data_IF_239202283346
#
_entry.id   IF_239202283346
#
_cell.length_a   1.000
_cell.length_b   1.000
_cell.length_c   1.000
_cell.angle_alpha   90.00
_cell.angle_beta   90.00
_cell.angle_gamma   90.00
#
_symmetry.space_group_name_H-M   'P 1'
#
loop_
_entity.id
_entity.type
_entity.pdbx_description
1 polymer ?
#
# COMPACT_ATOMS: atom_id res chain seq x y z
N UNK A 1 -7.22 -2.80 -25.47
CA UNK A 1 -7.64 -1.52 -25.33
C UNK A 1 -7.14 -1.62 -23.49
N UNK A 2 -6.15 -1.03 -22.85
CA UNK A 2 -5.86 -0.99 -21.69
C UNK A 2 -6.82 -1.09 -20.87
N UNK A 3 -6.79 -1.60 -19.74
CA UNK A 3 -7.74 -1.89 -18.59
C UNK A 3 -7.87 0.05 -18.05
N UNK A 4 -8.94 0.57 -17.85
CA UNK A 4 -9.25 1.63 -17.25
C UNK A 4 -8.50 1.90 -15.87
N UNK A 5 -7.80 2.96 -15.42
CA UNK A 5 -6.85 3.24 -14.73
C UNK A 5 -7.66 2.65 -13.07
N UNK A 6 -8.66 3.16 -12.78
CA UNK A 6 -9.59 2.32 -11.64
C UNK A 6 -9.70 1.04 -11.77
N UNK A 7 -9.82 0.30 -12.99
CA UNK A 7 -10.23 -0.99 -13.09
C UNK A 7 -8.80 -1.69 -12.52
N UNK A 8 -7.72 -1.34 -13.10
CA UNK A 8 -6.19 -1.99 -12.38
C UNK A 8 -6.35 -1.55 -11.24
N UNK A 9 -6.95 -0.56 -10.35
CA UNK A 9 -6.58 0.18 -9.17
C UNK A 9 -7.45 -0.88 -7.98
N UNK A 10 -8.84 -0.95 -8.87
CA UNK A 10 -9.61 -1.71 -8.08
C UNK A 10 -8.83 -3.70 -7.69
N UNK A 11 -8.05 -3.66 -8.63
CA UNK A 11 -7.76 -4.65 -8.69
C UNK A 11 -6.23 -5.00 -7.48
N UNK A 12 -5.53 -3.89 -7.41
CA UNK A 12 -4.39 -4.20 -6.58
C UNK A 12 -5.09 -3.66 -5.37
N UNK A 13 -5.48 -2.99 -4.37
CA UNK A 13 -6.75 -2.93 -3.40
C UNK A 13 -7.11 -3.68 -2.94
N UNK A 14 -8.14 -4.48 -3.73
CA UNK A 14 -8.77 -5.57 -3.58
C UNK A 14 -8.02 -7.24 -3.35
N UNK A 15 -6.65 -7.11 -3.49
CA UNK A 15 -6.25 -8.03 -3.82
C UNK A 15 -5.40 -7.82 -1.89
N UNK A 16 -5.48 -7.17 -1.13
CA UNK A 16 -5.07 -6.67 0.11
C UNK A 16 -5.92 -7.30 0.89
N UNK A 17 -5.58 -8.14 2.03
CA UNK A 17 -6.39 -8.73 2.94
C UNK A 17 -7.51 -7.91 3.50
N UNK A 18 -8.38 -8.51 3.51
CA UNK A 18 -9.94 -7.58 4.27
C UNK A 18 -10.03 -6.19 3.53
N UNK A 19 -9.25 -6.25 2.68
CA UNK A 19 -9.87 -4.74 1.78
C UNK A 19 -10.94 -4.99 1.03
N UNK A 20 -11.81 -3.92 1.40
CA UNK A 20 -13.11 -3.12 0.41
C UNK A 20 -13.13 -2.42 -0.10
N UNK A 21 -14.24 -1.74 -0.58
CA UNK A 21 -14.58 -0.71 -1.55
C UNK A 21 -15.24 -0.04 -0.75
N UNK A 22 -15.28 1.27 -0.91
CA UNK A 22 -16.66 2.19 -0.54
C UNK A 22 -16.51 3.51 -1.00
N UNK A 23 -17.83 3.65 -1.79
CA UNK A 23 -17.97 5.10 -2.40
C UNK A 23 -18.11 6.49 -1.35
N UNK A 24 -17.42 7.13 -1.48
CA UNK A 24 -17.43 8.23 -0.42
C UNK A 24 -17.07 9.30 -1.13
N UNK A 25 -17.78 10.75 -1.30
CA UNK A 25 -17.27 11.86 -1.95
C UNK A 25 -17.70 11.89 -3.19
N UNK A 26 -18.59 11.13 -3.49
CA UNK A 26 -18.74 10.70 -5.33
C UNK A 26 -17.62 9.62 -6.04
N UNK A 27 -16.46 9.09 -4.92
CA UNK A 27 -15.26 8.40 -5.49
C UNK A 27 -14.62 7.22 -4.70
N UNK A 28 -14.75 6.01 -5.41
CA UNK A 28 -14.41 4.78 -4.75
C UNK A 28 -13.25 4.90 -4.20
N UNK A 29 -13.20 4.74 -2.82
CA UNK A 29 -12.45 4.54 -1.53
C UNK A 29 -12.10 3.37 -1.21
N UNK A 30 -10.65 2.87 -0.88
CA UNK A 30 -10.07 1.84 -0.37
C UNK A 30 -9.66 2.00 1.14
N UNK A 31 -10.49 0.42 1.76
CA UNK A 31 -10.05 0.69 2.96
C UNK A 31 -10.04 -1.08 3.52
N UNK A 32 -9.58 -0.73 5.01
CA UNK A 32 -9.35 -1.98 5.80
C UNK A 32 -9.59 -1.72 7.24
N UNK A 33 -11.00 -2.81 7.33
CA UNK A 33 -11.89 -2.11 8.49
C UNK A 33 -12.98 -0.75 8.04
N UNK A 34 -12.87 0.05 9.33
CA UNK A 34 -13.30 1.40 8.83
C UNK A 34 -12.08 2.52 8.54
N UNK A 35 -10.61 2.11 8.10
CA UNK A 35 -9.68 3.17 8.22
C UNK A 35 -9.04 2.98 6.87
N UNK A 36 -9.20 4.35 6.04
CA UNK A 36 -8.99 4.62 4.65
C UNK A 36 -7.50 4.58 4.44
N UNK A 37 -7.19 3.72 3.01
CA UNK A 37 -5.73 3.60 2.77
C UNK A 37 -5.70 4.29 1.42
N UNK A 38 -6.24 4.03 0.34
CA UNK A 38 -6.86 4.66 -0.90
C UNK A 38 -7.71 5.61 -1.41
N UNK A 39 -7.99 6.42 -2.22
CA UNK A 39 -8.92 7.38 -2.73
C UNK A 39 -8.35 7.31 -4.34
N UNK A 40 -8.99 6.57 -5.24
CA UNK A 40 -9.43 7.18 -6.80
C UNK A 40 -9.69 8.43 -6.62
N UNK A 41 -9.53 9.27 -7.71
CA UNK A 41 -9.33 10.50 -8.16
C UNK A 41 -9.37 10.49 -9.30
N UNK A 42 -10.69 11.08 -9.74
CA UNK A 42 -11.19 10.66 -11.16
C UNK A 42 -10.33 12.23 -11.86
N UNK A 43 -10.34 11.77 -13.32
CA UNK A 43 -9.72 13.81 -14.01
C UNK A 43 -10.86 14.47 -14.67
N UNK A 44 -12.23 13.87 -14.51
CA UNK A 44 -13.13 14.47 -14.75
C UNK A 44 -13.89 15.55 -13.64
N UNK A 45 -13.34 15.17 -12.16
CA UNK A 45 -13.34 15.96 -11.12
C UNK A 45 -12.20 16.41 -10.65
N UNK A 46 -12.41 17.84 -9.20
CA UNK A 46 -11.52 18.51 -9.09
C UNK A 46 -10.66 17.76 -7.85
N UNK A 47 -10.97 16.29 -7.81
CA UNK A 47 -9.58 15.63 -6.96
C UNK A 47 -8.48 15.37 -7.82
N UNK A 48 -8.89 15.14 -8.74
CA UNK A 48 -7.82 14.45 -9.94
C UNK A 48 -7.33 15.64 -11.04
N UNK A 49 -7.78 16.87 -10.51
CA UNK A 49 -7.34 17.70 -11.50
C UNK A 49 -6.72 17.68 -12.99
N UNK A 50 -7.99 17.43 -13.81
CA UNK A 50 -7.49 17.06 -15.12
C UNK A 50 -6.91 15.23 -15.25
N UNK A 51 -6.52 14.76 -14.24
CA UNK A 51 -5.28 13.77 -14.53
C UNK A 51 -6.04 13.03 -13.80
N UNK A 52 -6.41 11.06 -13.87
CA UNK A 52 -6.65 10.27 -12.69
C UNK A 52 -5.37 9.74 -11.95
N UNK A 53 -5.81 9.89 -10.96
CA UNK A 53 -4.55 9.59 -10.48
C UNK A 53 -5.40 8.79 -8.67
N UNK A 54 -4.56 8.17 -7.83
CA UNK A 54 -5.00 7.70 -6.61
C UNK A 54 -4.16 8.30 -5.52
N UNK A 55 -5.15 8.93 -4.31
CA UNK A 55 -4.73 9.79 -2.97
C UNK A 55 -4.24 8.32 -2.41
N UNK A 56 -2.98 7.77 -1.88
CA UNK A 56 -2.41 7.29 -1.12
C UNK A 56 -2.21 7.63 0.36
N UNK A 57 -2.69 6.97 1.47
CA UNK A 57 -1.37 7.13 2.72
C UNK A 57 -0.08 6.95 2.63
N UNK A 58 0.83 7.70 3.36
CA UNK A 58 1.75 7.24 3.20
C UNK A 58 2.59 7.87 4.70
N UNK A 59 3.90 8.02 5.20
CA UNK A 59 4.54 8.53 5.74
C UNK A 59 4.94 10.10 5.38
N UNK A 60 5.27 10.91 6.28
CA UNK A 60 5.45 12.35 5.83
C UNK A 60 7.00 12.27 5.30
N UNK A 61 7.45 11.23 5.57
CA UNK A 61 9.27 11.51 5.10
C UNK A 61 9.40 10.99 3.81
N UNK A 62 8.05 9.50 3.30
CA UNK A 62 8.01 9.35 2.09
C UNK A 62 7.94 10.51 1.15
N UNK A 63 6.62 11.09 1.65
CA UNK A 63 6.05 12.47 0.69
C UNK A 63 7.21 12.99 -0.03
N UNK A 64 7.59 13.74 1.03
CA UNK A 64 8.96 14.50 0.55
C UNK A 64 9.73 14.10 -0.46
N UNK A 65 10.24 13.11 -0.26
CA UNK A 65 11.16 11.97 -0.79
C UNK A 65 10.68 11.78 -2.52
N UNK A 66 9.52 11.25 -2.59
CA UNK A 66 8.63 11.32 -3.85
C UNK A 66 8.56 12.77 -4.38
N UNK A 67 8.36 13.01 -3.55
CA UNK A 67 8.43 14.45 -4.86
C UNK A 67 9.58 14.96 -5.62
N UNK A 68 10.54 14.70 -4.83
CA UNK A 68 11.72 15.49 -5.46
C UNK A 68 12.28 14.25 -6.39
N UNK A 69 11.73 12.75 -6.10
CA UNK A 69 12.44 11.80 -7.33
C UNK A 69 11.65 12.12 -8.35
N UNK A 70 10.44 12.21 -8.20
CA UNK A 70 9.48 12.15 -9.18
C UNK A 70 8.08 13.12 -9.60
N UNK A 71 8.66 14.15 -9.73
CA UNK A 71 7.30 15.57 -9.44
C UNK A 71 6.53 15.26 -10.70
N UNK A 72 6.88 14.71 -11.81
CA UNK A 72 5.39 14.75 -12.97
C UNK A 72 4.69 13.56 -12.47
N UNK A 73 5.15 12.37 -11.74
CA UNK A 73 4.03 11.29 -11.33
C UNK A 73 3.47 11.56 -10.00
N UNK A 74 4.11 12.31 -9.02
CA UNK A 74 4.09 12.13 -8.20
C UNK A 74 3.30 13.52 -7.65
N UNK A 75 2.22 13.65 -6.30
CA UNK A 75 1.77 15.50 -6.27
C UNK A 75 1.49 15.23 -4.47
N UNK A 76 1.19 16.56 -3.49
CA UNK A 76 1.06 16.62 -2.38
C UNK A 76 -0.64 16.80 -2.85
N UNK A 77 -1.70 15.89 -2.10
CA UNK A 77 -2.77 16.15 -2.10
C UNK A 77 -3.53 17.19 -1.27
N UNK A 78 -4.69 18.77 -1.32
CA UNK A 78 -4.50 19.65 -0.97
C UNK A 78 -5.07 18.93 0.79
N UNK A 79 -5.67 18.32 1.11
CA UNK A 79 -6.46 18.32 2.26
C UNK A 79 -6.02 17.30 3.13
N UNK A 80 -5.30 15.73 2.62
CA UNK A 80 -4.88 15.11 3.49
C UNK A 80 -2.88 14.57 2.86
N UNK A 81 -2.70 15.64 1.94
CA UNK A 81 -1.32 16.07 2.23
C UNK A 81 -0.68 16.21 3.61
N UNK A 82 -1.13 16.96 4.79
CA UNK A 82 -0.58 17.73 5.59
C UNK A 82 -0.28 16.17 6.57
N UNK A 83 -1.51 15.39 6.24
CA UNK A 83 -1.30 14.01 6.80
C UNK A 83 -0.39 13.16 6.25
N UNK A 84 0.46 13.43 5.72
CA UNK A 84 1.55 13.05 5.02
C UNK A 84 0.81 11.58 3.69
N UNK A 85 0.02 12.04 3.12
CA UNK A 85 -0.51 11.39 1.91
C UNK A 85 -0.03 11.90 0.67
N UNK A 86 -0.06 10.57 0.01
CA UNK A 86 0.72 11.26 -1.51
C UNK A 86 -0.38 10.70 -2.57
N UNK A 87 0.04 12.09 -3.70
CA UNK A 87 -1.33 11.55 -5.00
C UNK A 87 -0.53 10.95 -5.77
N UNK A 88 -0.84 10.02 -6.43
CA UNK A 88 -0.12 9.00 -7.81
C UNK A 88 -0.76 9.24 -8.94
N UNK A 89 -0.11 9.69 -10.09
CA UNK A 89 -1.27 9.85 -11.48
C UNK A 89 -1.20 8.62 -12.36
N UNK A 90 -2.10 8.44 -12.87
CA UNK A 90 -2.20 6.66 -13.17
C UNK A 90 -2.47 7.04 -14.60
N UNK A 91 -2.01 8.01 -15.52
CA UNK A 91 -2.47 7.71 -16.69
C UNK A 91 -0.71 8.25 -17.40
N UNK A 92 -1.08 7.65 -19.14
CA UNK A 92 0.62 7.54 -19.24
C UNK A 92 1.82 6.29 -19.30
N UNK A 93 2.27 6.39 -18.68
CA UNK A 93 3.55 5.48 -18.25
C UNK A 93 3.81 5.24 -16.62
N UNK A 94 2.11 5.20 -16.09
CA UNK A 94 2.13 5.09 -14.59
C UNK A 94 3.18 3.55 -14.07
N UNK A 95 3.65 4.20 -13.25
CA UNK A 95 4.98 3.08 -12.76
C UNK A 95 3.69 1.92 -11.59
N UNK A 96 3.53 1.10 -12.26
CA UNK A 96 2.23 0.38 -11.53
C UNK A 96 3.06 -0.56 -10.49
N UNK A 97 4.43 -1.24 -10.93
CA UNK A 97 5.27 -1.80 -9.81
C UNK A 97 5.00 -1.14 -8.76
N UNK A 98 5.46 0.17 -8.65
CA UNK A 98 5.82 1.09 -7.18
C UNK A 98 4.78 1.37 -6.55
N UNK A 99 3.82 1.45 -7.35
CA UNK A 99 2.23 1.70 -7.01
C UNK A 99 1.47 0.51 -5.77
N UNK A 100 1.89 -0.26 -6.49
CA UNK A 100 1.57 -1.70 -5.35
C UNK A 100 2.39 -2.02 -4.30
N UNK A 101 3.75 -1.28 -3.94
CA UNK A 101 4.29 -0.93 -3.24
C UNK A 101 3.73 0.18 -2.33
N UNK A 102 3.57 0.99 -2.81
CA UNK A 102 2.85 2.37 -2.34
C UNK A 102 1.72 2.14 -1.62
N UNK A 103 0.80 1.13 -2.45
CA UNK A 103 -0.33 0.88 -1.70
C UNK A 103 -0.26 0.16 -0.50
N UNK A 104 0.57 -1.14 -0.63
CA UNK A 104 0.78 -1.68 0.36
C UNK A 104 1.29 -1.14 1.82
N UNK A 105 2.30 -0.32 1.24
CA UNK A 105 2.88 0.59 2.75
C UNK A 105 1.50 1.46 3.42
N UNK A 106 0.58 1.78 2.72
CA UNK A 106 -0.63 2.69 2.81
C UNK A 106 -1.38 1.55 3.63
N UNK A 107 -1.58 0.81 3.32
CA UNK A 107 -2.75 -0.48 4.03
C UNK A 107 -2.06 -0.85 4.61
N UNK A 108 -0.77 -1.45 4.95
CA UNK A 108 -0.21 -1.55 6.35
C UNK A 108 0.33 -0.36 7.59
N UNK A 109 0.32 0.78 7.04
CA UNK A 109 -0.29 2.14 8.54
C UNK A 109 -1.66 2.27 8.61
N UNK A 110 -2.74 1.93 8.18
CA UNK A 110 -4.56 1.73 8.55
C UNK A 110 -4.94 0.19 8.55
N UNK A 111 -4.13 -0.97 9.03
CA UNK A 111 -4.67 -2.28 8.97
C UNK A 111 -3.69 -2.35 10.39
N UNK A 112 -5.20 -3.32 11.16
CA UNK A 112 -4.37 -3.69 12.58
C UNK A 112 -3.52 -4.78 12.28
N UNK A 113 -2.94 -5.08 13.75
CA UNK A 113 -1.84 -5.81 14.09
C UNK A 113 -1.75 -7.09 13.35
N UNK A 114 -2.92 -7.77 13.79
CA UNK A 114 -2.98 -9.21 12.95
C UNK A 114 -3.46 -9.26 11.26
N UNK A 115 -3.55 -8.17 11.01
CA UNK A 115 -3.42 -7.96 8.89
C UNK A 115 -1.95 -7.70 9.21
N UNK A 116 -1.32 -6.94 9.91
CA UNK A 116 0.49 -6.52 9.24
C UNK A 116 1.26 -7.42 9.86
N UNK A 117 0.78 -8.88 10.26
CA UNK A 117 1.67 -9.89 10.99
C UNK A 117 1.34 -10.86 9.49
N UNK A 118 0.40 -10.66 8.81
CA UNK A 118 0.92 -11.65 7.35
C UNK A 118 1.09 -10.70 6.14
N UNK A 119 2.24 -9.72 6.45
CA UNK A 119 3.30 -9.53 5.66
C UNK A 119 4.91 -9.56 6.52
N UNK A 120 4.74 -9.84 7.62
CA UNK A 120 6.05 -10.04 8.56
C UNK A 120 6.23 -11.32 8.36
N UNK A 121 6.64 -11.48 7.44
CA UNK A 121 7.86 -12.85 6.89
C UNK A 121 8.72 -12.64 7.97
N UNK A 122 9.06 -13.96 9.02
CA UNK A 122 10.11 -13.79 10.13
C UNK A 122 11.60 -14.21 8.54
N UNK A 123 12.38 -13.34 8.74
CA UNK A 123 13.74 -13.28 8.41
C UNK A 123 14.08 -15.12 9.46
N UNK A 124 13.93 -15.87 8.50
CA UNK A 124 14.41 -17.30 9.02
C UNK A 124 15.34 -17.35 9.97
N UNK A 125 14.89 -18.06 11.16
CA UNK A 125 15.54 -18.58 12.40
C UNK A 125 15.74 -19.44 12.00
N UNK A 126 17.35 -19.23 10.83
CA UNK A 126 17.68 -21.14 10.76
C UNK A 126 18.44 -21.32 12.33
N UNK A 127 17.16 -22.07 12.95
CA UNK A 127 17.44 -23.07 14.92
C UNK A 127 17.50 -24.45 13.71
N UNK A 128 18.73 -24.69 12.93
CA UNK A 128 18.93 -26.31 13.09
C UNK A 128 18.93 -26.48 14.25
N UNK A 129 18.31 -28.05 14.72
CA UNK A 129 18.26 -28.77 16.34
C UNK A 129 19.26 -29.80 15.69
N UNK A 130 20.61 -28.92 16.39
CA UNK A 130 21.61 -30.00 16.49
C UNK A 130 21.63 -31.06 17.07
N UNK A 131 22.42 -32.27 16.55
CA UNK A 131 22.17 -33.55 17.04
C UNK A 131 22.05 -34.33 18.10
N UNK A 132 20.74 -34.80 18.78
CA UNK A 132 20.72 -35.61 19.97
C UNK A 132 21.89 -36.65 20.21
N UNK A 133 22.73 -35.86 21.14
CA UNK A 133 23.87 -36.89 21.45
C UNK A 133 22.91 -38.18 22.33
N UNK A 134 22.81 -39.49 21.87
CA UNK A 134 22.67 -40.64 22.64
C UNK A 134 23.47 -40.79 23.61
N UNK A 135 22.90 -41.37 24.72
CA UNK A 135 23.61 -41.57 26.26
C UNK A 135 24.73 -42.72 25.73
N UNK A 136 25.80 -42.46 26.66
CA UNK A 136 26.06 -44.26 27.46
C UNK A 136 26.24 -43.53 28.61
N UNK A 137 25.39 -44.03 29.82
CA UNK A 137 26.00 -44.95 30.78
C UNK A 137 26.51 -46.45 30.91
N UNK A 138 27.43 -46.54 31.59
CA UNK A 138 27.99 -47.78 31.77
C UNK A 138 29.05 -47.19 33.13
N UNK A 139 28.84 -47.19 34.38
CA UNK A 139 28.79 -48.31 35.47
C UNK A 139 30.58 -48.74 35.42
N UNK A 140 30.91 -48.59 36.64
CA UNK A 140 32.26 -49.11 36.72
C UNK A 140 32.79 -48.63 38.22
#
# INVERSE_FOLDING_TARGET
>A
MAPKPLTRLRKLCLALPEAHEVEAWGEPTFRVRNKLFAMYADAANHHGGGRPAVWCKAEPVNQGLLMRAAPDRHFVPPYVGPKGWIGVYLDGDADWVELVDLLKDGYLLAAPRKLRAQFDTPLGTEHEPGPRARQSRKSG
#
